data_IF_013869474171
#
_entry.id   IF_013869474171
#
_cell.length_a   1.000
_cell.length_b   1.000
_cell.length_c   1.000
_cell.angle_alpha   90.00
_cell.angle_beta   90.00
_cell.angle_gamma   90.00
#
_symmetry.space_group_name_H-M   'P 1'
#
loop_
_entity.id
_entity.type
_entity.pdbx_description
1 polymer ?
#
# COMPACT_ATOMS: atom_id res chain seq x y z
N UNK A 1 -16.83 -41.30 -19.66
CA UNK A 1 -15.44 -40.43 -19.57
C UNK A 1 -14.79 -40.63 -21.03
N UNK A 2 -14.30 -39.21 -21.86
CA UNK A 2 -14.02 -39.26 -22.75
C UNK A 2 -12.43 -39.49 -22.54
N UNK A 3 -11.87 -40.20 -23.82
CA UNK A 3 -10.32 -40.36 -23.48
C UNK A 3 -9.57 -38.92 -23.92
N UNK A 4 -9.24 -38.00 -23.04
CA UNK A 4 -8.36 -37.07 -23.10
C UNK A 4 -6.56 -37.49 -23.62
N UNK A 5 -6.71 -36.17 -25.07
CA UNK A 5 -5.33 -36.50 -25.30
C UNK A 5 -4.78 -35.63 -24.94
N UNK A 6 -3.40 -36.41 -25.24
CA UNK A 6 -1.64 -35.71 -24.25
C UNK A 6 -1.67 -34.01 -24.67
N UNK A 7 -1.63 -33.15 -24.00
CA UNK A 7 -1.62 -31.80 -24.24
C UNK A 7 -3.33 -31.00 -24.57
N UNK A 8 -3.99 -31.63 -23.79
CA UNK A 8 -5.48 -30.72 -24.19
C UNK A 8 -5.83 -29.68 -22.99
N UNK A 9 -5.95 -28.68 -23.76
CA UNK A 9 -6.33 -27.44 -22.80
C UNK A 9 -4.86 -27.02 -21.64
N UNK A 10 -3.87 -27.45 -22.30
CA UNK A 10 -2.16 -26.99 -21.56
C UNK A 10 -2.01 -25.38 -21.79
N UNK A 11 -2.32 -25.30 -22.76
CA UNK A 11 -1.77 -23.56 -23.13
C UNK A 11 -2.92 -22.60 -22.01
N UNK A 12 -4.55 -23.19 -22.31
CA UNK A 12 -5.31 -22.22 -21.84
C UNK A 12 -4.99 -22.50 -20.08
N UNK A 13 -5.10 -23.57 -19.67
CA UNK A 13 -4.22 -23.94 -18.06
C UNK A 13 -3.29 -23.17 -17.83
N UNK A 14 -1.92 -23.05 -18.59
CA UNK A 14 -1.07 -22.40 -18.34
C UNK A 14 -1.36 -20.63 -18.04
N UNK A 15 -2.09 -20.52 -19.09
CA UNK A 15 -2.25 -19.25 -19.25
C UNK A 15 -3.10 -18.53 -18.16
N UNK A 16 -4.17 -19.14 -17.46
CA UNK A 16 -4.55 -18.70 -16.48
C UNK A 16 -4.14 -19.03 -15.08
N UNK A 17 -3.57 -19.93 -15.19
CA UNK A 17 -2.30 -20.43 -13.58
C UNK A 17 -1.38 -19.08 -13.60
N UNK A 18 -1.04 -18.36 -15.00
CA UNK A 18 0.19 -17.72 -14.53
C UNK A 18 -0.95 -15.87 -15.20
N UNK A 19 -1.87 -16.06 -15.27
CA UNK A 19 -2.60 -14.94 -14.88
C UNK A 19 -3.19 -14.72 -13.45
N UNK A 20 -3.58 -16.12 -13.16
CA UNK A 20 -3.94 -15.83 -11.14
C UNK A 20 -2.45 -15.29 -10.46
N UNK A 21 -1.52 -16.34 -10.84
CA UNK A 21 -0.49 -15.93 -10.11
C UNK A 21 0.32 -14.78 -10.33
N UNK A 22 0.35 -13.98 -10.96
CA UNK A 22 0.15 -12.63 -11.12
C UNK A 22 -0.73 -11.78 -10.57
N UNK A 23 -1.31 -12.15 -10.28
CA UNK A 23 -2.89 -11.68 -9.75
C UNK A 23 -2.66 -11.70 -8.00
N UNK A 24 -2.53 -13.25 -7.83
CA UNK A 24 -1.37 -13.53 -6.46
C UNK A 24 0.05 -12.97 -6.04
N UNK A 25 0.79 -12.73 -6.63
CA UNK A 25 1.96 -11.72 -6.93
C UNK A 25 1.42 -10.62 -5.61
N UNK A 26 0.68 -9.76 -7.17
CA UNK A 26 0.17 -8.41 -7.01
C UNK A 26 -0.23 -8.29 -5.38
N UNK A 27 -1.70 -8.70 -5.29
CA UNK A 27 -1.87 -9.05 -3.55
C UNK A 27 -1.07 -8.89 -2.74
N UNK A 28 -0.10 -10.19 -2.77
CA UNK A 28 0.85 -10.14 -1.45
C UNK A 28 1.34 -8.88 -1.38
N UNK A 29 2.29 -8.14 -2.19
CA UNK A 29 2.77 -7.01 -2.36
C UNK A 29 1.93 -5.81 -2.05
N UNK A 30 0.56 -5.21 -2.35
CA UNK A 30 -0.39 -4.95 -1.49
C UNK A 30 -0.35 -4.95 0.02
N UNK A 31 -0.58 -6.45 0.43
CA UNK A 31 -0.39 -7.15 1.69
C UNK A 31 0.53 -6.78 2.47
N UNK A 32 1.81 -6.85 2.00
CA UNK A 32 2.83 -6.25 2.65
C UNK A 32 2.67 -4.95 3.00
N UNK A 33 2.57 -3.91 2.23
CA UNK A 33 2.56 -2.93 2.48
C UNK A 33 1.27 -1.77 3.12
N UNK A 34 0.11 -2.85 2.90
CA UNK A 34 -0.73 -2.93 4.14
C UNK A 34 -0.59 -3.29 5.80
N UNK A 35 0.50 -4.09 6.10
CA UNK A 35 1.22 -4.74 7.37
C UNK A 35 1.97 -3.38 7.46
N UNK A 36 2.89 -2.97 6.62
CA UNK A 36 3.66 -2.39 7.05
C UNK A 36 3.09 -0.52 7.49
N UNK A 37 1.90 -0.23 7.49
CA UNK A 37 1.11 1.21 8.09
C UNK A 37 0.36 0.39 9.53
N UNK A 38 0.36 -0.92 9.39
CA UNK A 38 0.14 -0.83 11.20
C UNK A 38 1.08 -0.60 12.05
N UNK A 39 1.12 0.64 12.94
CA UNK A 39 1.93 0.89 14.08
C UNK A 39 1.34 0.10 15.28
N UNK A 40 2.44 -0.91 15.39
CA UNK A 40 2.42 -2.27 16.58
C UNK A 40 2.92 -0.52 17.81
N UNK A 41 2.35 -1.47 19.37
CA UNK A 41 2.90 -0.94 19.98
C UNK A 41 4.50 -1.36 20.41
N UNK A 42 4.60 -0.09 20.94
CA UNK A 42 6.49 -0.24 21.21
C UNK A 42 6.71 -0.67 22.51
N UNK A 43 7.19 -1.95 22.66
CA UNK A 43 8.28 -2.08 24.02
C UNK A 43 9.14 -1.50 24.49
N UNK A 44 9.75 -0.80 23.76
CA UNK A 44 10.91 0.33 24.20
C UNK A 44 10.86 1.54 23.19
N UNK A 45 11.24 2.58 23.20
CA UNK A 45 11.87 3.55 22.95
C UNK A 45 13.45 4.07 22.83
N UNK A 46 13.61 4.18 21.52
CA UNK A 46 15.16 4.68 21.91
C UNK A 46 15.44 5.78 20.99
N UNK A 47 15.26 6.97 22.07
CA UNK A 47 15.55 8.00 22.08
C UNK A 47 17.05 9.13 22.12
N UNK A 48 17.42 9.62 20.82
CA UNK A 48 18.64 10.20 20.88
C UNK A 48 18.59 11.73 21.33
N UNK A 49 19.31 12.12 22.00
CA UNK A 49 19.71 12.69 23.36
C UNK A 49 21.24 13.82 23.12
N UNK A 50 20.55 15.38 23.22
CA UNK A 50 21.66 16.25 23.08
C UNK A 50 21.42 17.32 24.58
N UNK A 51 22.52 18.01 24.88
CA UNK A 51 22.78 18.89 25.42
C UNK A 51 22.23 18.24 26.97
N UNK A 52 23.36 16.73 27.06
CA UNK A 52 23.05 16.06 28.22
C UNK A 52 23.59 16.36 29.88
N UNK A 53 23.16 17.04 30.74
CA UNK A 53 23.80 17.37 31.57
C UNK A 53 23.66 16.90 33.34
N UNK A 54 24.44 16.47 33.48
CA UNK A 54 24.54 15.17 34.88
C UNK A 54 24.39 13.69 34.18
N UNK A 55 24.74 12.86 35.07
CA UNK A 55 24.91 11.67 35.28
C UNK A 55 23.40 10.71 34.49
N UNK A 56 23.49 9.47 33.94
CA UNK A 56 21.88 9.05 34.18
C UNK A 56 22.88 7.69 33.96
N UNK A 57 21.76 6.84 35.09
CA UNK A 57 21.85 5.68 35.57
C UNK A 57 20.99 4.58 34.77
N UNK A 58 21.15 3.41 34.83
CA UNK A 58 20.43 2.49 34.48
C UNK A 58 19.29 2.18 35.68
N UNK A 59 17.99 2.28 35.71
CA UNK A 59 16.79 1.76 36.29
C UNK A 59 16.34 3.59 36.82
N UNK A 60 16.39 4.63 35.91
CA UNK A 60 16.20 5.78 36.84
C UNK A 60 14.86 6.15 36.09
N UNK A 61 13.95 6.65 36.80
CA UNK A 61 12.99 7.33 36.54
C UNK A 61 12.72 8.31 35.66
N UNK A 62 12.64 8.67 34.19
CA UNK A 62 12.69 9.85 33.69
C UNK A 62 11.64 10.30 33.87
N UNK A 63 11.31 11.41 33.77
CA UNK A 63 9.86 12.39 33.26
C UNK A 63 10.32 13.11 32.02
N UNK A 64 9.02 12.61 31.31
CA UNK A 64 9.13 13.35 29.71
C UNK A 64 8.03 14.39 29.31
N UNK A 65 8.59 15.24 28.83
CA UNK A 65 8.46 17.16 28.72
C UNK A 65 8.29 16.88 27.24
N UNK A 66 6.52 17.52 26.99
CA UNK A 66 6.37 18.04 25.76
C UNK A 66 5.60 19.37 25.25
N UNK A 67 6.04 19.59 24.55
CA UNK A 67 4.74 21.32 24.30
C UNK A 67 3.43 20.94 24.08
N UNK A 68 2.63 21.09 24.58
CA UNK A 68 1.25 21.01 24.64
C UNK A 68 1.33 22.06 23.22
N UNK A 69 1.07 21.79 22.10
CA UNK A 69 0.28 22.56 20.77
C UNK A 69 -0.92 22.64 20.95
N UNK A 70 -2.03 21.40 21.59
CA UNK A 70 -3.63 21.54 21.28
C UNK A 70 -4.29 22.43 22.32
N UNK A 71 -3.59 22.56 23.53
CA UNK A 71 -4.44 23.18 24.65
C UNK A 71 -3.88 24.98 24.67
N UNK A 72 -3.00 25.00 24.00
CA UNK A 72 -3.08 26.41 23.89
C UNK A 72 -1.70 27.26 24.66
N UNK A 73 -0.84 26.79 24.91
CA UNK A 73 0.53 27.24 25.26
C UNK A 73 1.65 26.90 24.78
N UNK A 74 2.30 27.36 23.31
CA UNK A 74 3.34 27.37 22.94
C UNK A 74 5.02 27.15 23.25
N UNK A 75 4.55 27.63 24.88
CA UNK A 75 6.19 28.30 25.42
C UNK A 75 5.94 26.81 27.15
N UNK A 76 5.34 26.19 27.44
CA UNK A 76 5.14 25.53 28.67
C UNK A 76 5.46 24.35 28.38
N UNK A 77 6.22 23.56 28.73
CA UNK A 77 6.59 22.02 28.68
C UNK A 77 5.43 21.43 29.57
N UNK A 78 4.81 20.76 28.57
CA UNK A 78 3.99 19.72 29.86
C UNK A 78 4.53 18.41 30.18
N UNK A 79 4.21 17.74 31.52
CA UNK A 79 4.77 16.67 32.04
C UNK A 79 3.84 15.57 31.64
N UNK A 80 4.33 14.91 30.39
CA UNK A 80 3.59 13.45 29.39
C UNK A 80 3.83 12.02 30.21
N UNK A 81 4.27 12.35 31.32
CA UNK A 81 4.92 11.25 32.46
C UNK A 81 6.04 10.85 32.71
N UNK A 82 6.28 9.27 33.24
CA UNK A 82 7.21 8.85 33.65
C UNK A 82 7.41 7.51 32.52
N UNK A 83 8.89 7.16 32.62
CA UNK A 83 9.52 5.60 31.84
C UNK A 83 10.48 5.21 32.42
N UNK A 84 11.28 4.22 32.73
CA UNK A 84 12.66 3.79 33.43
C UNK A 84 13.44 3.64 32.27
N UNK A 85 14.70 4.31 32.48
CA UNK A 85 15.80 4.00 31.54
C UNK A 85 16.36 2.52 31.61
N UNK A 86 16.48 1.76 30.23
CA UNK A 86 16.64 0.32 30.28
C UNK A 86 18.32 0.48 29.95
N UNK A 87 18.89 1.65 29.25
CA UNK A 87 20.01 1.86 28.82
C UNK A 87 20.43 2.98 28.81
N UNK A 88 21.90 3.45 28.66
CA UNK A 88 21.97 5.23 28.70
C UNK A 88 23.17 4.95 27.74
N UNK A 89 23.49 4.93 26.13
CA UNK A 89 24.75 4.80 25.55
C UNK A 89 25.54 5.85 25.56
N UNK A 90 26.62 6.71 26.03
CA UNK A 90 26.71 8.20 25.93
C UNK A 90 28.00 8.22 24.28
N UNK A 91 27.26 9.15 23.96
CA UNK A 91 28.13 9.80 22.51
C UNK A 91 28.87 11.00 22.47
N UNK A 92 29.39 11.88 21.38
CA UNK A 92 30.49 12.58 21.57
C UNK A 92 29.61 13.85 21.77
N UNK A 93 30.38 14.83 22.83
CA UNK A 93 29.84 16.07 23.06
C UNK A 93 28.70 16.24 23.45
N UNK A 94 28.03 15.42 24.78
CA UNK A 94 26.94 15.64 25.41
C UNK A 94 25.62 15.41 24.93
N UNK A 95 26.11 14.24 24.03
CA UNK A 95 24.64 13.89 22.79
C UNK A 95 24.92 12.14 23.51
N UNK A 96 23.84 11.49 23.23
CA UNK A 96 23.65 10.20 23.84
C UNK A 96 22.30 9.01 23.26
N UNK A 97 22.21 7.83 23.15
CA UNK A 97 21.40 7.24 22.96
C UNK A 97 20.57 6.50 24.34
N UNK A 98 19.39 6.93 24.72
CA UNK A 98 18.53 6.32 25.90
C UNK A 98 17.91 5.46 25.71
N UNK A 99 17.50 4.21 26.02
CA UNK A 99 16.78 2.86 25.72
C UNK A 99 15.82 3.04 26.83
N UNK A 100 14.45 3.81 26.47
CA UNK A 100 13.39 3.39 27.94
C UNK A 100 12.34 2.43 27.53
N UNK A 101 11.80 1.92 28.39
CA UNK A 101 10.80 0.62 28.62
C UNK A 101 10.34 1.54 30.47
N UNK A 102 9.42 0.18 30.69
CA UNK A 102 8.16 0.76 32.02
C UNK A 102 7.86 1.72 31.82
N UNK A 103 6.87 2.63 30.75
CA UNK A 103 5.68 3.37 30.64
C UNK A 103 4.99 3.71 31.82
N UNK A 104 4.90 4.92 32.29
CA UNK A 104 3.32 4.89 33.55
C UNK A 104 2.25 4.90 33.04
N UNK A 105 2.47 5.09 31.49
CA UNK A 105 0.86 5.49 30.87
C UNK A 105 0.75 5.25 29.37
N UNK A 106 -0.61 4.99 29.20
CA UNK A 106 -0.36 4.23 27.80
C UNK A 106 -0.24 5.57 26.40
N UNK A 107 -0.08 6.84 27.03
CA UNK A 107 -0.27 7.77 26.49
C UNK A 107 1.19 8.19 26.16
N UNK A 108 2.20 8.16 27.40
CA UNK A 108 3.49 8.02 27.39
C UNK A 108 3.84 6.61 25.91
N UNK A 109 3.71 5.85 26.54
CA UNK A 109 4.01 4.63 25.29
C UNK A 109 3.89 4.57 24.27
N UNK A 110 2.70 5.74 23.99
CA UNK A 110 2.63 5.94 21.95
C UNK A 110 3.34 7.05 21.64
N UNK A 111 3.26 8.39 22.50
CA UNK A 111 3.83 9.80 21.99
C UNK A 111 4.97 9.87 22.89
N UNK A 112 5.87 8.81 23.13
CA UNK A 112 7.60 9.15 23.43
C UNK A 112 8.48 10.31 22.57
N UNK A 113 8.17 9.66 21.27
CA UNK A 113 8.64 10.33 20.18
C UNK A 113 8.48 11.84 20.52
N UNK A 114 6.85 12.64 20.99
CA UNK A 114 6.70 14.00 20.81
C UNK A 114 7.49 14.77 21.89
N UNK A 115 8.27 14.15 23.02
CA UNK A 115 9.18 14.53 23.80
C UNK A 115 9.83 15.43 23.87
N UNK A 116 10.47 16.43 24.30
CA UNK A 116 11.39 17.93 23.78
C UNK A 116 12.44 17.53 24.80
N UNK A 117 12.33 17.37 25.77
CA UNK A 117 12.93 17.20 27.16
C UNK A 117 13.07 16.28 28.36
N UNK A 118 13.75 16.18 28.88
CA UNK A 118 13.50 14.66 29.56
C UNK A 118 13.92 15.62 31.01
N UNK A 119 13.59 14.56 31.93
CA UNK A 119 14.08 15.51 33.09
C UNK A 119 14.23 14.26 34.41
N UNK A 120 15.53 13.97 35.19
CA UNK A 120 15.99 13.20 36.14
C UNK A 120 15.78 13.60 37.60
N UNK A 121 14.81 13.24 38.71
CA UNK A 121 14.95 13.90 39.37
C UNK A 121 13.42 14.67 40.04
N UNK A 122 13.71 15.44 41.08
CA UNK A 122 12.31 16.02 41.56
C UNK A 122 12.53 18.10 41.24
N UNK A 123 11.50 18.10 40.97
CA UNK A 123 11.74 19.58 40.22
C UNK A 123 12.17 20.37 40.82
N UNK A 124 13.16 21.13 40.37
CA UNK A 124 14.19 21.97 41.55
C UNK A 124 15.20 21.42 42.08
N UNK A 125 16.13 20.09 42.42
CA UNK A 125 16.79 19.80 42.31
C UNK A 125 17.61 19.16 41.42
N UNK A 126 19.26 19.13 41.99
CA UNK A 126 20.15 18.81 40.86
C UNK A 126 19.55 17.63 39.97
N UNK A 127 19.33 18.44 39.12
CA UNK A 127 18.60 17.32 37.80
C UNK A 127 19.28 17.04 36.58
N UNK A 128 19.13 15.54 35.81
CA UNK A 128 19.58 15.63 34.65
C UNK A 128 18.95 16.06 33.69
N UNK A 129 19.27 16.71 32.96
CA UNK A 129 18.30 17.21 31.79
C UNK A 129 18.84 17.25 30.44
N UNK A 130 18.09 16.82 29.73
CA UNK A 130 18.19 16.48 28.50
C UNK A 130 17.53 16.83 26.97
N UNK A 131 18.29 17.39 26.02
CA UNK A 131 17.24 17.62 25.06
C UNK A 131 17.05 16.48 24.05
N UNK A 132 15.45 16.34 23.57
CA UNK A 132 15.34 14.70 23.10
C UNK A 132 15.53 15.32 21.35
N UNK A 133 16.06 14.65 20.47
CA UNK A 133 15.87 14.91 19.11
C UNK A 133 15.23 14.36 18.44
N UNK A 134 14.67 12.99 18.65
CA UNK A 134 14.18 12.28 17.94
C UNK A 134 13.73 11.27 18.80
N UNK A 135 13.09 10.29 18.70
CA UNK A 135 12.88 8.84 19.20
C UNK A 135 12.35 8.01 17.99
N UNK A 136 12.72 6.27 18.33
CA UNK A 136 12.50 5.53 17.28
C UNK A 136 12.12 4.58 18.03
N UNK A 137 10.57 4.07 18.14
CA UNK A 137 10.05 2.83 18.52
C UNK A 137 10.45 1.60 18.06
N UNK A 138 10.87 1.11 19.51
CA UNK A 138 11.10 -0.56 18.65
C UNK A 138 9.72 -1.48 19.51
N UNK A 139 9.39 -2.13 18.31
CA UNK A 139 7.73 -2.49 18.62
C UNK A 139 8.47 -3.78 19.27
N UNK A 140 6.79 -4.46 20.28
CA UNK A 140 6.70 -5.78 20.44
C UNK A 140 7.19 -6.75 19.71
N UNK A 141 6.56 -7.02 19.05
CA UNK A 141 6.94 -7.51 17.38
C UNK A 141 7.10 -7.08 16.10
N UNK A 142 8.00 -7.28 15.82
CA UNK A 142 8.59 -6.86 14.32
C UNK A 142 7.92 -6.66 13.39
N UNK A 143 7.85 -4.97 12.52
CA UNK A 143 6.99 -5.15 11.63
C UNK A 143 7.33 -6.34 10.38
N UNK A 144 7.97 -6.61 10.28
CA UNK A 144 9.19 -7.43 9.19
C UNK A 144 8.51 -8.79 9.04
N UNK A 145 8.20 -9.38 10.14
CA UNK A 145 7.59 -10.29 10.80
C UNK A 145 5.99 -10.47 9.88
N UNK A 146 5.68 -9.33 10.49
CA UNK A 146 4.17 -9.28 10.22
C UNK A 146 4.21 -9.17 8.56
N UNK A 147 4.94 -8.45 7.79
CA UNK A 147 4.59 -8.20 6.89
C UNK A 147 4.79 -9.49 5.55
N UNK A 148 6.11 -10.43 6.41
CA UNK A 148 6.17 -11.48 5.99
C UNK A 148 5.11 -12.65 6.18
N UNK A 149 4.45 -12.56 7.58
CA UNK A 149 2.99 -13.69 7.57
C UNK A 149 1.93 -13.20 6.36
N UNK A 150 1.66 -12.11 6.63
CA UNK A 150 0.70 -11.37 5.86
C UNK A 150 0.63 -11.80 4.08
N UNK A 151 2.29 -11.49 3.78
CA UNK A 151 2.41 -11.89 2.21
C UNK A 151 2.69 -13.35 1.54
N UNK A 152 2.97 -13.94 2.63
CA UNK A 152 3.49 -15.43 2.77
C UNK A 152 1.85 -16.19 2.80
N UNK A 153 1.05 -15.93 3.98
CA UNK A 153 -0.09 -16.30 3.73
C UNK A 153 -1.13 -16.35 2.74
N UNK A 154 -0.78 -14.89 1.97
CA UNK A 154 -1.55 -14.86 0.78
C UNK A 154 -0.91 -15.75 -0.48
N UNK A 155 0.55 -15.98 -0.44
CA UNK A 155 0.77 -16.75 -1.56
C UNK A 155 0.95 -18.01 -1.39
N UNK A 156 0.43 -18.64 0.15
CA UNK A 156 0.23 -20.13 -0.18
C UNK A 156 -1.35 -20.32 -0.24
N UNK A 157 -1.83 -19.51 0.32
CA UNK A 157 -3.66 -19.63 -0.09
C UNK A 157 -3.76 -19.59 -1.44
N UNK A 158 -3.08 -18.81 -2.12
CA UNK A 158 -3.04 -18.44 -3.86
C UNK A 158 -2.42 -19.50 -4.59
N UNK A 159 -1.78 -20.02 -4.01
CA UNK A 159 -0.92 -21.28 -4.89
C UNK A 159 -1.76 -22.74 -4.70
N UNK A 160 -2.61 -22.80 -3.76
CA UNK A 160 -3.51 -24.14 -3.05
C UNK A 160 -4.81 -23.36 -4.02
N UNK A 161 -5.34 -22.43 -4.12
CA UNK A 161 -6.64 -21.70 -5.05
C UNK A 161 -6.26 -22.64 -6.38
N UNK A 162 -4.50 -21.97 -7.34
CA UNK A 162 -4.50 -22.20 -8.04
C UNK A 162 -4.30 -23.69 -8.92
N UNK A 163 -3.74 -24.00 -7.92
CA UNK A 163 -3.79 -25.99 -8.17
C UNK A 163 -5.03 -26.66 -7.92
N UNK A 164 -5.73 -26.07 -7.30
CA UNK A 164 -7.24 -26.56 -7.31
C UNK A 164 -8.02 -26.24 -8.50
N UNK A 165 -8.09 -25.25 -8.58
CA UNK A 165 -8.63 -24.41 -9.82
C UNK A 165 -8.13 -24.84 -11.02
N UNK A 166 -6.66 -25.03 -11.56
CA UNK A 166 -5.95 -25.69 -13.00
C UNK A 166 -5.46 -26.62 -12.60
N UNK A 167 -5.72 -27.55 -11.71
CA UNK A 167 -5.11 -28.40 -11.66
C UNK A 167 -6.54 -29.83 -11.21
N UNK A 168 -6.09 -29.61 -10.47
CA UNK A 168 -7.22 -30.95 -9.67
C UNK A 168 -8.46 -30.77 -9.83
N UNK A 169 -9.48 -29.83 -9.81
CA UNK A 169 -10.80 -29.59 -9.56
C UNK A 169 -11.42 -29.80 -11.12
N UNK A 170 -12.15 -30.58 -11.14
CA UNK A 170 -12.64 -31.61 -12.26
C UNK A 170 -13.18 -30.72 -13.25
N UNK A 171 -14.86 -29.94 -12.43
CA UNK A 171 -15.42 -29.15 -13.61
C UNK A 171 -14.10 -28.10 -13.96
N UNK A 172 -13.52 -27.70 -13.53
CA UNK A 172 -12.66 -26.48 -13.79
C UNK A 172 -12.10 -26.55 -15.06
N UNK A 173 -11.33 -27.95 -14.54
CA UNK A 173 -10.11 -28.37 -15.85
C UNK A 173 -11.08 -29.02 -16.53
N UNK A 174 -12.62 -29.49 -17.03
CA UNK A 174 -13.19 -29.69 -17.83
C UNK A 174 -13.59 -28.49 -18.68
N UNK A 175 -14.23 -27.11 -17.99
CA UNK A 175 -14.25 -26.14 -18.51
C UNK A 175 -13.06 -25.17 -19.36
N UNK A 176 -12.07 -25.48 -18.25
CA UNK A 176 -10.81 -25.07 -19.44
C UNK A 176 -10.37 -25.46 -20.81
N UNK A 177 -10.64 -27.00 -20.54
CA UNK A 177 -9.57 -27.82 -22.17
C UNK A 177 -11.27 -26.94 -23.23
N UNK A 178 -12.33 -27.44 -22.53
CA UNK A 178 -13.78 -26.85 -23.31
C UNK A 178 -13.32 -25.51 -23.87
N UNK A 179 -13.29 -24.67 -23.54
CA UNK A 179 -12.22 -23.53 -23.53
C UNK A 179 -11.54 -23.45 -24.76
N UNK A 180 -10.22 -24.38 -24.35
CA UNK A 180 -9.45 -24.21 -25.51
C UNK A 180 -9.85 -24.96 -27.25
N UNK A 181 -10.65 -26.03 -26.81
CA UNK A 181 -11.66 -26.56 -27.65
C UNK A 181 -12.44 -25.37 -28.75
N UNK A 182 -13.04 -24.24 -27.95
CA UNK A 182 -13.93 -23.41 -28.84
C UNK A 182 -13.34 -22.61 -29.51
N UNK A 183 -11.91 -22.55 -28.46
CA UNK A 183 -11.12 -21.17 -29.38
C UNK A 183 -10.30 -21.90 -30.40
N UNK A 184 -10.06 -22.56 -30.70
CA UNK A 184 -9.36 -23.65 -31.52
C UNK A 184 -10.00 -23.70 -33.01
N UNK A 185 -11.68 -23.37 -32.45
CA UNK A 185 -12.75 -23.31 -33.61
C UNK A 185 -12.43 -22.10 -34.57
N UNK A 186 -12.24 -20.75 -33.84
CA UNK A 186 -12.07 -19.39 -34.17
C UNK A 186 -10.62 -19.58 -35.22
N UNK A 187 -11.03 -19.18 -36.13
CA UNK A 187 -10.26 -19.21 -37.34
C UNK A 187 -9.44 -17.40 -37.19
N UNK A 188 -8.52 -17.10 -37.29
CA UNK A 188 -7.75 -16.06 -36.92
C UNK A 188 -7.80 -15.16 -38.27
N UNK A 189 -8.81 -14.03 -38.31
CA UNK A 189 -8.66 -13.41 -39.91
C UNK A 189 -7.77 -12.84 -40.13
N UNK A 190 -7.18 -12.82 -41.76
CA UNK A 190 -5.74 -12.48 -42.06
C UNK A 190 -5.72 -11.26 -41.75
N UNK A 191 -4.43 -10.29 -42.32
CA UNK A 191 -4.32 -8.92 -41.95
C UNK A 191 -5.29 -8.37 -43.46
N UNK A 192 -5.34 -8.97 -44.07
CA UNK A 192 -6.54 -8.51 -45.76
C UNK A 192 -7.69 -8.32 -45.69
N UNK A 193 -8.18 -9.50 -44.65
CA UNK A 193 -9.48 -9.57 -44.62
C UNK A 193 -9.84 -8.46 -43.83
N UNK A 194 -8.72 -7.89 -42.43
CA UNK A 194 -9.47 -7.14 -41.71
C UNK A 194 -9.28 -5.81 -42.37
N UNK A 195 -8.00 -5.67 -43.13
CA UNK A 195 -7.87 -4.41 -44.24
C UNK A 195 -9.29 -3.92 -44.89
N UNK A 196 -9.72 -5.07 -45.38
CA UNK A 196 -10.94 -5.48 -46.33
C UNK A 196 -12.56 -5.08 -45.93
N UNK A 197 -12.20 -5.32 -44.72
CA UNK A 197 -13.91 -4.83 -43.54
C UNK A 197 -13.34 -3.52 -43.09
N UNK A 198 -12.04 -3.20 -42.44
CA UNK A 198 -12.16 -1.87 -42.34
C UNK A 198 -12.44 -0.68 -43.18
N UNK A 199 -11.93 -0.85 -44.42
CA UNK A 199 -11.66 0.16 -45.68
C UNK A 199 -13.54 0.19 -46.06
N UNK A 200 -14.07 -0.90 -45.93
CA UNK A 200 -15.53 -1.05 -46.25
C UNK A 200 -16.47 0.29 -45.67
N UNK A 201 -15.80 -0.22 -44.25
CA UNK A 201 -16.79 0.58 -42.52
C UNK A 201 -16.51 2.33 -42.61
N UNK A 202 -15.01 2.50 -43.27
CA UNK A 202 -14.63 3.53 -43.26
C UNK A 202 -15.17 4.63 -44.83
N UNK A 203 -15.38 3.95 -45.60
CA UNK A 203 -16.08 4.37 -46.94
C UNK A 203 -17.61 4.29 -46.50
N UNK A 204 -18.22 3.46 -46.21
CA UNK A 204 -19.60 3.61 -45.77
C UNK A 204 -19.68 5.06 -44.73
N UNK A 205 -19.17 5.06 -43.67
CA UNK A 205 -19.10 6.05 -43.24
C UNK A 205 -19.12 7.61 -43.74
N UNK A 206 -18.19 7.50 -44.34
CA UNK A 206 -17.64 8.59 -45.42
C UNK A 206 -18.72 9.05 -46.09
N UNK A 207 -19.68 8.01 -47.10
CA UNK A 207 -20.64 8.18 -47.53
C UNK A 207 -21.76 8.97 -46.97
N UNK A 208 -22.25 8.03 -45.83
CA UNK A 208 -23.07 8.79 -45.08
C UNK A 208 -22.84 9.90 -44.51
N UNK A 209 -21.48 10.56 -43.92
CA UNK A 209 -21.22 11.61 -43.74
C UNK A 209 -21.62 12.91 -44.77
N UNK A 210 -21.33 12.58 -46.06
CA UNK A 210 -21.20 13.48 -47.22
C UNK A 210 -22.89 13.61 -47.63
N UNK A 211 -23.41 12.22 -47.49
CA UNK A 211 -24.79 12.85 -48.12
C UNK A 211 -25.51 13.72 -46.63
N UNK A 212 -25.27 13.42 -45.57
CA UNK A 212 -25.75 14.07 -44.66
C UNK A 212 -25.24 15.64 -44.00
N UNK A 213 -24.47 15.98 -45.04
CA UNK A 213 -23.65 17.14 -44.90
C UNK A 213 -24.40 17.77 -46.26
N UNK A 214 -24.58 17.04 -47.64
CA UNK A 214 -25.63 17.28 -48.43
C UNK A 214 -26.64 18.07 -48.47
N UNK A 215 -27.24 16.69 -47.71
CA UNK A 215 -29.37 17.27 -47.00
C UNK A 215 -28.62 18.27 -46.08
N UNK A 216 -27.99 18.57 -44.89
CA UNK A 216 -28.30 19.84 -44.01
C UNK A 216 -27.54 21.03 -44.80
N UNK A 217 -26.86 20.76 -45.77
CA UNK A 217 -25.85 22.04 -46.65
C UNK A 217 -27.75 22.62 -47.82
N UNK A 218 -28.17 21.75 -48.24
CA UNK A 218 -29.26 22.10 -49.16
C UNK A 218 -30.81 22.45 -48.09
N UNK A 219 -30.97 22.04 -47.10
CA UNK A 219 -31.78 22.30 -45.90
C UNK A 219 -31.08 23.85 -45.55
N UNK A 220 -29.99 23.77 -44.85
CA UNK A 220 -29.49 25.20 -44.78
C UNK A 220 -29.74 26.53 -45.49
N UNK A 221 -29.64 25.72 -47.20
CA UNK A 221 -29.97 27.47 -48.19
C UNK A 221 -31.25 27.39 -48.13
N UNK A 222 -32.12 25.97 -48.20
CA UNK A 222 -33.68 26.64 -48.12
C UNK A 222 -34.05 27.09 -47.10
N UNK A 223 -33.77 26.93 -46.39
CA UNK A 223 -34.34 27.53 -44.32
C UNK A 223 -33.97 29.22 -44.86
N UNK A 224 -32.62 29.47 -45.14
CA UNK A 224 -32.07 31.08 -45.48
C UNK A 224 -33.50 31.42 -46.53
N UNK A 225 -33.45 30.83 -47.60
CA UNK A 225 -33.84 31.47 -49.05
C UNK A 225 -35.31 31.34 -48.59
N UNK A 226 -36.10 31.01 -47.46
CA UNK A 226 -37.33 31.96 -47.04
C UNK A 226 -36.85 32.36 -45.75
N UNK A 227 -36.35 32.74 -45.75
CA UNK A 227 -35.60 34.16 -44.82
C UNK A 227 -36.72 33.57 -43.06
N UNK A 228 -36.30 32.08 -42.96
CA UNK A 228 -36.29 31.72 -41.53
C UNK A 228 -34.57 31.65 -40.56
N UNK A 229 -33.68 30.98 -41.38
CA UNK A 229 -32.48 31.67 -40.55
C UNK A 229 -31.76 32.85 -41.18
N UNK A 230 -31.80 33.78 -40.20
CA UNK A 230 -30.86 34.71 -40.46
C UNK A 230 -29.32 34.36 -40.94
N UNK A 231 -28.79 35.29 -41.37
CA UNK A 231 -27.23 34.69 -41.72
C UNK A 231 -26.23 35.11 -40.48
#
# INVERSE_FOLDING_TARGET
>A
MGIYKQGQGYWVRVLTAAALGISIIAAAAWGWGQAGIIRLPARQWTLSLSNVQGEIAQGDSITLQYFDLENGNPEVLTSMGSAIVDNYDEGKSASGILRISGFENELVKKRASDAERLYIGELGAESVTAIVRGGSPTPIFPVLYLQVGVAGSIMLIGAIVVYFFVGAKKHSVEFLIATDGEMKKVNWTSYREVKGSTIVVIAATFLIAGFLFGVDTLFAKIFSAIGVLQK
#
